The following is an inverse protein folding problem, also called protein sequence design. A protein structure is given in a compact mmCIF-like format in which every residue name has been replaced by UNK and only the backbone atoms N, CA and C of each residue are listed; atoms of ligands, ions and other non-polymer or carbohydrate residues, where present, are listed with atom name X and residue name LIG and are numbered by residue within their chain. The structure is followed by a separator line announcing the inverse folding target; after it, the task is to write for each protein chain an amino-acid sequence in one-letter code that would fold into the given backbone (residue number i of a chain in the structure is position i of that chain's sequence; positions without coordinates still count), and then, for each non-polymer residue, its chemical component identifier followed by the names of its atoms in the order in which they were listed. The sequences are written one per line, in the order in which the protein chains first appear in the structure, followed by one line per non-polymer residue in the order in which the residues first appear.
data_IF_329137798278
#
_entry.id   IF_329137798278
#
_cell.length_a   1.000
_cell.length_b   1.000
_cell.length_c   1.000
_cell.angle_alpha   90.00
_cell.angle_beta   90.00
_cell.angle_gamma   90.00
#
_symmetry.space_group_name_H-M   'P 1'
#
loop_
_entity.id
_entity.type
_entity.pdbx_description
1 polymer ?
#
# COMPACT_ATOMS: atom_id res chain seq x y z
N UNK A 1 -14.82 -3.68 3.04
CA UNK A 1 -14.14 -4.20 1.78
C UNK A 1 -13.83 -3.49 1.21
N UNK A 2 -15.33 -2.24 0.59
CA UNK A 2 -15.11 -1.09 -0.63
C UNK A 2 -14.02 0.28 0.07
N UNK A 3 -14.33 0.50 1.63
CA UNK A 3 -13.62 1.28 2.33
C UNK A 3 -11.86 1.44 2.00
N UNK A 4 -11.51 0.26 2.00
CA UNK A 4 -10.08 -0.61 2.04
C UNK A 4 -10.09 -0.45 0.27
N UNK A 5 -10.33 -0.49 -0.63
CA UNK A 5 -10.58 -0.78 -1.96
C UNK A 5 -10.06 -2.38 -1.96
N UNK A 6 -10.62 -3.12 -1.31
CA UNK A 6 -10.53 -4.96 -1.63
C UNK A 6 -11.83 -5.23 -2.52
N UNK A 7 -10.90 -5.98 -3.11
CA UNK A 7 -12.37 -6.21 -4.55
C UNK A 7 -13.11 -7.55 -3.70
N UNK A 8 -12.55 -8.24 -3.13
CA UNK A 8 -12.98 -9.49 -2.64
C UNK A 8 -12.54 -10.46 -1.47
N UNK A 9 -13.12 -11.01 -0.83
CA UNK A 9 -12.50 -11.44 0.37
C UNK A 9 -11.48 -12.53 0.10
N UNK A 10 -11.05 -13.13 -1.23
CA UNK A 10 -10.02 -14.40 -1.31
C UNK A 10 -8.87 -13.41 -1.63
N UNK A 11 -9.06 -12.26 -1.66
CA UNK A 11 -7.72 -10.96 -2.59
C UNK A 11 -7.01 -11.00 -0.38
N UNK A 12 -7.86 -11.13 0.63
CA UNK A 12 -7.30 -11.01 2.01
C UNK A 12 -7.33 -12.12 2.02
N UNK A 13 -7.45 -13.21 1.98
CA UNK A 13 -7.10 -14.64 2.35
C UNK A 13 -5.39 -15.02 1.43
N UNK A 14 -5.32 -14.58 0.34
CA UNK A 14 -4.35 -14.41 -0.40
C UNK A 14 -3.20 -13.99 0.00
N UNK A 15 -2.96 -12.52 0.58
CA UNK A 15 -2.51 -11.61 1.31
C UNK A 15 -2.22 -12.12 2.47
N UNK A 16 -2.76 -12.93 3.39
CA UNK A 16 -2.77 -13.62 4.94
C UNK A 16 -2.10 -15.13 4.47
N UNK A 17 -1.74 -15.67 3.41
CA UNK A 17 -1.16 -16.91 2.82
C UNK A 17 0.39 -16.33 2.53
N UNK A 18 0.19 -15.02 2.16
CA UNK A 18 1.52 -14.38 1.64
C UNK A 18 2.70 -13.88 2.43
N UNK A 19 1.91 -13.73 4.06
CA UNK A 19 2.72 -13.17 4.93
C UNK A 19 2.80 -14.07 5.64
N UNK A 20 2.06 -15.04 5.89
CA UNK A 20 2.52 -16.29 6.30
C UNK A 20 3.73 -17.04 5.69
N UNK A 21 4.02 -17.13 4.57
CA UNK A 21 4.75 -17.20 3.72
C UNK A 21 6.28 -16.28 3.69
N UNK A 22 6.23 -15.16 4.24
CA UNK A 22 7.48 -14.73 4.38
C UNK A 22 7.43 -13.37 3.04
N UNK A 23 6.41 -13.95 1.84
CA UNK A 23 6.26 -13.34 0.63
C UNK A 23 5.73 -11.63 0.76
N UNK A 24 6.07 -11.02 1.77
CA UNK A 24 6.13 -9.88 1.88
C UNK A 24 6.51 -8.54 0.69
N UNK A 25 7.77 -9.15 -0.01
CA UNK A 25 7.78 -8.62 -1.37
C UNK A 25 7.35 -8.43 -2.36
N UNK A 26 6.00 -9.12 -2.32
CA UNK A 26 5.01 -9.36 -2.96
C UNK A 26 3.70 -8.72 -3.03
N UNK A 27 3.57 -7.96 -1.53
CA UNK A 27 3.02 -7.49 -1.44
C UNK A 27 3.37 -5.72 -1.48
N UNK A 28 4.66 -5.59 -1.36
CA UNK A 28 5.10 -4.29 -1.97
C UNK A 28 4.87 -4.17 -3.71
N UNK A 29 4.02 -3.15 -4.24
CA UNK A 29 3.81 -2.83 -5.17
C UNK A 29 5.38 -2.42 -5.81
N UNK A 30 5.52 -2.82 -6.94
CA UNK A 30 7.09 -2.63 -7.78
C UNK A 30 6.34 -1.05 -8.42
N UNK A 31 7.38 0.05 -8.21
CA UNK A 31 7.44 0.92 -8.65
C UNK A 31 7.09 1.02 -10.37
N UNK A 32 6.15 1.66 -10.82
CA UNK A 32 5.49 1.25 -12.02
C UNK A 32 4.17 -0.06 -12.52
N UNK A 33 4.37 -0.91 -11.47
CA UNK A 33 3.34 -1.82 -11.94
C UNK A 33 1.70 -1.30 -11.52
N UNK A 34 0.81 -0.90 -11.70
CA UNK A 34 -0.15 -0.09 -11.55
C UNK A 34 -1.63 -1.16 -11.66
N UNK A 35 -2.27 -2.03 -10.48
CA UNK A 35 -3.19 -2.62 -10.63
C UNK A 35 -4.54 -1.81 -11.17
N UNK A 36 -4.88 -1.63 -12.07
CA UNK A 36 -6.20 -0.93 -13.42
C UNK A 36 -6.02 0.44 -13.01
N UNK A 37 -5.25 1.11 -13.05
CA UNK A 37 -5.75 2.53 -13.33
C UNK A 37 -3.90 3.09 -14.20
N UNK A 38 -3.55 2.34 -15.35
CA UNK A 38 -2.55 2.62 -15.96
C UNK A 38 -2.42 1.71 -17.00
N UNK A 39 -3.50 1.63 -17.95
CA UNK A 39 -3.41 1.67 -19.65
C UNK A 39 -2.76 2.16 -20.32
N UNK A 40 -2.21 3.39 -19.51
CA UNK A 40 -1.55 4.32 -20.86
C UNK A 40 -0.16 4.94 -20.05
N UNK A 41 0.19 3.83 -19.08
CA UNK A 41 1.99 4.37 -18.69
C UNK A 41 2.76 4.95 -20.03
N UNK A 42 2.79 3.83 -20.83
CA UNK A 42 3.96 3.52 -21.72
C UNK A 42 3.96 5.28 -22.51
N UNK A 43 2.82 5.94 -22.19
CA UNK A 43 2.88 7.64 -22.77
C UNK A 43 2.91 8.62 -21.63
N UNK A 44 3.27 7.96 -20.32
CA UNK A 44 3.35 9.34 -19.31
C UNK A 44 4.40 9.98 -19.43
N UNK A 45 4.18 11.63 -19.28
CA UNK A 45 5.56 12.22 -18.99
C UNK A 45 6.35 11.59 -17.66
N UNK A 46 7.63 12.15 -17.90
CA UNK A 46 8.74 12.63 -16.42
C UNK A 46 7.72 12.58 -15.56
N UNK A 47 7.52 13.97 -15.44
CA UNK A 47 6.54 15.29 -14.87
C UNK A 47 5.31 13.50 -14.14
N UNK A 48 4.49 13.68 -14.98
CA UNK A 48 3.79 13.21 -14.45
C UNK A 48 4.13 11.60 -13.29
N UNK A 49 5.12 10.76 -13.97
CA UNK A 49 5.71 9.82 -13.48
C UNK A 49 5.91 10.35 -11.97
N UNK A 50 7.12 11.23 -12.02
CA UNK A 50 7.56 12.13 -10.64
C UNK A 50 6.24 12.39 -9.31
N UNK A 51 5.34 12.61 -10.68
CA UNK A 51 3.85 13.19 -9.29
C UNK A 51 3.36 11.71 -8.88
N UNK A 52 3.38 10.96 -9.50
CA UNK A 52 2.44 9.43 -8.62
C UNK A 52 3.86 9.06 -7.82
N UNK A 53 4.59 9.10 -8.33
CA UNK A 53 5.73 8.53 -7.34
C UNK A 53 5.65 9.30 -5.93
N UNK A 54 5.55 10.53 -5.97
CA UNK A 54 5.52 12.08 -4.66
C UNK A 54 4.07 11.15 -4.04
N UNK A 55 3.61 10.93 -4.81
CA UNK A 55 1.82 10.94 -4.13
C UNK A 55 2.02 9.37 -3.36
N UNK A 56 2.37 8.39 -3.97
CA UNK A 56 2.70 6.78 -3.66
C UNK A 56 3.58 7.20 -2.56
N UNK A 57 4.98 7.64 -2.51
CA UNK A 57 5.81 8.22 -0.76
C UNK A 57 4.98 8.67 -0.15
N UNK A 58 3.96 9.76 -0.10
CA UNK A 58 3.27 10.47 0.73
C UNK A 58 2.26 9.72 1.58
N UNK A 59 1.65 8.81 0.67
CA UNK A 59 1.11 7.86 1.63
C UNK A 59 1.27 6.49 2.04
N UNK A 60 2.82 6.23 2.00
CA UNK A 60 3.17 5.34 2.17
C UNK A 60 4.19 6.05 3.78
N UNK A 61 4.19 7.11 3.85
CA UNK A 61 4.54 8.50 4.89
C UNK A 61 3.38 8.32 5.76
N UNK A 62 2.31 8.56 5.38
CA UNK A 62 1.19 9.19 6.15
C UNK A 62 0.87 7.00 6.91
N UNK A 63 0.69 6.29 6.42
CA UNK A 63 0.26 4.93 6.86
C UNK A 63 1.41 4.53 8.19
N UNK A 64 2.30 5.02 7.75
CA UNK A 64 3.61 5.01 8.97
C UNK A 64 3.61 6.02 10.05
N UNK A 65 3.19 7.11 9.94
CA UNK A 65 2.60 8.00 10.89
C UNK A 65 1.48 7.32 11.53
N UNK A 66 -0.11 7.01 10.81
CA UNK A 66 -1.12 6.35 11.51
C UNK A 66 -0.32 4.86 12.82
N UNK A 67 0.36 4.12 11.80
CA UNK A 67 1.16 2.84 12.84
C UNK A 67 1.97 3.39 14.39
N UNK A 68 2.79 4.91 13.94
CA UNK A 68 3.44 5.09 15.15
C UNK A 68 2.32 5.76 16.61
N UNK A 69 1.40 6.52 15.82
CA UNK A 69 0.17 6.67 16.58
C UNK A 69 -0.74 5.51 17.55
N UNK A 70 -1.49 4.61 16.85
CA UNK A 70 -1.30 3.49 17.26
C UNK A 70 -0.27 2.44 18.48
N UNK A 71 1.19 2.50 17.64
CA UNK A 71 1.48 1.96 19.02
C UNK A 71 1.86 2.96 20.20
N UNK A 72 1.94 4.50 19.99
CA UNK A 72 2.13 4.85 21.18
C UNK A 72 0.70 4.75 22.02
N UNK A 73 -0.41 5.02 21.76
CA UNK A 73 -1.75 4.69 22.13
C UNK A 73 -1.57 2.96 22.84
N UNK A 74 -1.22 2.67 22.28
CA UNK A 74 -1.29 1.10 22.64
C UNK A 74 -0.35 0.50 24.06
N UNK A 75 0.91 1.70 23.83
CA UNK A 75 1.50 1.67 24.39
C UNK A 75 1.46 1.96 25.69
N UNK A 76 0.77 3.49 25.65
CA UNK A 76 -0.08 4.00 26.86
C UNK A 76 -1.22 3.61 27.69
N UNK A 77 -1.79 2.50 26.62
CA UNK A 77 -2.91 1.69 27.56
C UNK A 77 -3.19 0.47 28.32
N UNK A 78 -1.28 -0.06 28.24
CA UNK A 78 -1.27 -1.10 29.03
C UNK A 78 0.02 -0.55 30.02
N UNK A 79 0.23 0.06 30.33
CA UNK A 79 0.71 1.24 31.49
C UNK A 79 0.21 1.43 32.37
#
# INVERSE_FOLDING_TARGET
MEELGIKNKTQIDTWWHRYRNGENHRLIQPVGKQYDYGKDSENLSNEQQLKNENNYLKMHIEVLKKFKEFERTWSQKYL
#
